data_IF_011338436885
#
_entry.id   IF_011338436885
#
_cell.length_a   1.000
_cell.length_b   1.000
_cell.length_c   1.000
_cell.angle_alpha   90.00
_cell.angle_beta   90.00
_cell.angle_gamma   90.00
#
_symmetry.space_group_name_H-M   'P 1'
#
loop_
_entity.id
_entity.type
_entity.pdbx_description
1 polymer ?
#
# COMPACT_ATOMS: atom_id res chain seq x y z
N UNK A 1 -10.88 -9.72 -5.58
CA UNK A 1 -9.95 -8.82 -4.43
C UNK A 1 -9.04 -9.36 -4.48
N UNK A 2 -7.65 -8.89 -4.51
CA UNK A 2 -6.60 -9.08 -4.61
C UNK A 2 -6.19 -8.51 -2.87
N UNK A 3 -5.57 -9.07 -1.66
CA UNK A 3 -4.97 -8.88 -0.82
C UNK A 3 -3.39 -8.93 -0.59
N UNK A 4 -2.40 -7.83 -0.04
CA UNK A 4 -1.35 -7.96 0.05
C UNK A 4 -0.62 -7.74 1.33
N UNK A 5 -0.01 -8.05 2.11
CA UNK A 5 0.97 -7.14 2.91
C UNK A 5 1.39 -7.93 3.74
N UNK A 6 2.25 -7.56 4.71
CA UNK A 6 3.30 -8.21 5.95
C UNK A 6 2.42 -9.35 6.99
N UNK A 7 2.75 -10.59 7.04
CA UNK A 7 2.30 -11.61 7.59
C UNK A 7 2.52 -10.97 9.50
N UNK A 8 1.46 -11.04 10.02
CA UNK A 8 1.35 -10.22 11.36
C UNK A 8 2.47 -11.51 12.27
N UNK A 9 2.62 -12.59 11.95
CA UNK A 9 3.47 -13.55 13.20
C UNK A 9 5.02 -13.53 12.41
N UNK A 10 5.47 -13.27 10.99
CA UNK A 10 6.84 -13.46 10.72
C UNK A 10 7.32 -12.67 9.48
N UNK A 11 6.20 -11.49 9.41
CA UNK A 11 6.32 -10.13 8.62
C UNK A 11 6.86 -10.34 7.28
N UNK A 12 6.76 -11.91 6.61
CA UNK A 12 6.84 -12.57 5.00
C UNK A 12 5.92 -11.63 4.66
N UNK A 13 5.57 -11.58 3.09
CA UNK A 13 5.09 -10.90 2.34
C UNK A 13 3.71 -11.99 2.23
N UNK A 14 2.28 -11.99 2.54
CA UNK A 14 1.07 -12.60 1.89
C UNK A 14 0.65 -11.90 0.92
N UNK A 15 0.28 -12.98 0.04
CA UNK A 15 -0.60 -12.35 -1.46
C UNK A 15 -1.71 -13.13 -1.32
N UNK A 16 -2.88 -12.97 -1.10
CA UNK A 16 -4.32 -13.61 -1.91
C UNK A 16 -5.23 -13.33 -2.87
N UNK A 17 -5.78 -14.03 -3.41
CA UNK A 17 -6.82 -13.58 -4.22
C UNK A 17 -7.78 -14.21 -3.60
N UNK A 18 -9.18 -13.60 -3.22
CA UNK A 18 -9.97 -13.25 -2.64
C UNK A 18 -11.26 -13.74 -3.54
N UNK A 19 -11.82 -14.47 -3.48
CA UNK A 19 -12.70 -14.88 -4.63
C UNK A 19 -14.08 -15.52 -3.92
N UNK A 20 -14.24 -15.64 -2.97
CA UNK A 20 -15.11 -16.39 -2.26
C UNK A 20 -15.08 -15.99 -0.75
N UNK A 21 -16.11 -15.74 0.08
CA UNK A 21 -15.99 -15.61 1.26
C UNK A 21 -15.59 -17.17 2.66
N UNK A 22 -15.57 -17.85 1.50
CA UNK A 22 -14.92 -19.39 2.23
C UNK A 22 -13.27 -19.17 2.04
N UNK A 23 -12.91 -18.48 1.38
CA UNK A 23 -11.19 -18.22 1.53
C UNK A 23 -10.90 -18.19 2.63
N UNK A 24 -9.62 -18.51 2.65
CA UNK A 24 -8.59 -18.15 3.78
C UNK A 24 -7.21 -17.25 3.45
N UNK A 25 -6.78 -16.40 4.41
CA UNK A 25 -5.52 -15.71 4.61
C UNK A 25 -4.16 -16.87 4.74
N UNK A 26 -3.39 -17.30 4.40
CA UNK A 26 -2.51 -18.31 4.95
C UNK A 26 -1.14 -17.61 4.66
N UNK A 27 -0.19 -17.72 5.16
CA UNK A 27 1.03 -17.53 5.37
C UNK A 27 1.78 -18.67 4.86
N UNK A 28 2.70 -18.74 3.66
CA UNK A 28 3.43 -20.06 2.84
C UNK A 28 4.71 -20.22 4.11
N UNK A 29 5.06 -19.14 4.90
CA UNK A 29 6.26 -18.69 5.74
C UNK A 29 5.82 -19.52 7.29
N UNK A 30 5.09 -19.45 7.34
CA UNK A 30 5.07 -19.72 9.22
C UNK A 30 3.18 -20.37 8.93
N UNK A 31 3.04 -20.95 10.21
CA UNK A 31 1.74 -21.48 10.62
C UNK A 31 0.51 -20.46 10.64
N UNK A 32 0.95 -18.99 10.19
CA UNK A 32 -0.06 -18.12 10.42
C UNK A 32 -1.39 -18.46 9.39
N UNK A 33 -2.48 -18.41 9.67
CA UNK A 33 -3.76 -18.82 8.89
C UNK A 33 -5.24 -17.53 9.57
N UNK A 34 -5.74 -16.76 8.43
CA UNK A 34 -6.73 -15.80 8.93
C UNK A 34 -7.81 -16.76 8.10
N UNK A 35 -9.46 -16.91 8.48
CA UNK A 35 -10.82 -16.64 7.52
C UNK A 35 -11.32 -15.54 7.28
N UNK A 36 -11.60 -15.94 5.78
CA UNK A 36 -11.97 -14.19 5.75
C UNK A 36 -13.61 -14.29 5.88
N UNK A 37 -14.22 -13.28 6.87
CA UNK A 37 -15.67 -13.37 6.89
C UNK A 37 -16.12 -12.81 5.83
N UNK A 38 -17.89 -13.42 5.57
CA UNK A 38 -19.02 -13.03 4.38
C UNK A 38 -19.17 -11.02 4.97
N UNK A 39 -19.04 -11.30 6.30
CA UNK A 39 -19.73 -9.87 6.59
C UNK A 39 -18.81 -8.80 6.89
N UNK A 40 -17.59 -8.99 6.83
CA UNK A 40 -16.49 -8.27 6.72
C UNK A 40 -16.10 -7.31 5.10
N UNK A 41 -17.04 -8.45 4.14
CA UNK A 41 -16.92 -7.90 2.91
C UNK A 41 -18.18 -7.39 2.04
N UNK A 42 -18.43 -6.29 1.85
CA UNK A 42 -19.75 -5.93 1.25
C UNK A 42 -19.37 -5.39 -0.33
N UNK A 43 -20.07 -5.85 -1.20
CA UNK A 43 -20.20 -5.70 -2.72
C UNK A 43 -18.57 -5.30 -3.24
N UNK A 44 -18.20 -6.95 -2.80
CA UNK A 44 -16.80 -7.05 -2.96
C UNK A 44 -15.63 -5.68 -2.98
N UNK A 45 -16.20 -5.36 -1.53
CA UNK A 45 -15.00 -4.26 -1.01
C UNK A 45 -15.16 -4.56 0.59
N UNK A 46 -14.06 -4.57 1.02
CA UNK A 46 -13.98 -5.03 2.50
C UNK A 46 -14.59 -3.60 3.44
N UNK A 47 -15.17 -4.07 4.43
CA UNK A 47 -15.47 -2.99 5.48
C UNK A 47 -14.25 -2.93 6.13
N UNK A 48 -13.77 -4.12 6.82
CA UNK A 48 -12.63 -4.47 7.66
C UNK A 48 -11.22 -4.65 7.00
N UNK A 49 -10.33 -4.64 7.66
CA UNK A 49 -8.84 -4.76 6.76
C UNK A 49 -9.21 -6.63 7.40
N UNK A 50 -8.60 -7.41 5.89
CA UNK A 50 -9.01 -8.99 6.06
C UNK A 50 -7.75 -9.46 6.63
N UNK A 51 -6.36 -8.94 6.69
CA UNK A 51 -5.48 -9.20 7.19
C UNK A 51 -5.32 -9.09 9.16
N UNK A 52 -5.74 -7.56 9.35
CA UNK A 52 -5.95 -7.48 10.53
C UNK A 52 -7.34 -6.90 11.65
N UNK A 53 -8.23 -7.06 10.82
CA UNK A 53 -9.60 -6.89 11.46
C UNK A 53 -9.64 -5.14 11.69
N UNK A 54 -8.89 -4.15 11.20
CA UNK A 54 -8.97 -2.86 11.53
C UNK A 54 -10.43 -2.49 10.86
N UNK A 55 -10.81 -1.73 11.51
CA UNK A 55 -11.78 -0.53 10.52
C UNK A 55 -11.22 0.38 9.76
N UNK A 56 -10.52 0.85 9.87
CA UNK A 56 -9.69 1.88 9.72
C UNK A 56 -9.22 1.59 8.36
N UNK A 57 -9.74 2.07 7.03
CA UNK A 57 -9.22 2.07 5.77
C UNK A 57 -9.08 3.32 5.72
N UNK A 58 -8.31 3.39 4.34
CA UNK A 58 -8.00 4.89 3.40
C UNK A 58 -7.83 4.28 2.12
N UNK A 59 -8.25 4.82 1.03
CA UNK A 59 -8.17 4.90 -0.15
C UNK A 59 -6.98 5.98 -0.69
N UNK A 60 -5.95 4.82 -1.84
CA UNK A 60 -4.54 5.32 -1.83
C UNK A 60 -4.80 5.16 -3.57
N UNK A 61 -3.52 6.01 -3.97
CA UNK A 61 -3.28 5.10 -5.59
C UNK A 61 -2.68 4.10 -5.71
N UNK A 62 -2.87 3.59 -6.06
CA UNK A 62 -1.94 2.25 -6.33
C UNK A 62 -0.78 2.49 -7.54
N UNK A 63 0.30 3.15 -7.11
CA UNK A 63 1.54 3.45 -7.76
C UNK A 63 2.43 2.74 -7.72
N UNK A 64 3.10 2.50 -8.98
CA UNK A 64 4.04 0.91 -9.29
C UNK A 64 5.13 1.75 -8.92
N UNK A 65 5.60 2.05 -7.46
CA UNK A 65 6.79 2.78 -6.92
C UNK A 65 8.34 2.34 -7.80
N UNK A 66 8.52 1.04 -8.38
CA UNK A 66 9.58 0.99 -9.18
C UNK A 66 9.56 1.48 -10.71
N UNK A 67 8.36 1.88 -10.81
CA UNK A 67 8.12 2.16 -12.69
C UNK A 67 8.69 3.73 -12.50
N UNK A 68 7.63 4.32 -11.50
CA UNK A 68 8.18 6.05 -11.35
C UNK A 68 9.53 5.96 -11.32
N UNK A 69 10.44 5.17 -10.48
CA UNK A 69 11.73 5.60 -10.02
C UNK A 69 12.51 5.24 -10.90
N UNK A 70 11.90 4.76 -12.18
CA UNK A 70 12.84 3.73 -13.60
C UNK A 70 12.75 5.10 -14.08
N UNK A 71 11.51 5.36 -13.98
CA UNK A 71 11.31 6.70 -15.40
C UNK A 71 11.63 7.92 -14.51
N UNK A 72 12.27 8.48 -13.25
CA UNK A 72 12.93 9.46 -13.39
C UNK A 72 14.21 9.28 -13.46
N UNK A 73 14.66 8.19 -12.90
CA UNK A 73 16.06 7.88 -13.70
C UNK A 73 16.95 8.17 -14.83
N UNK A 74 15.57 7.39 -15.65
CA UNK A 74 15.62 7.53 -17.45
C UNK A 74 15.47 8.71 -17.81
N UNK A 75 14.94 9.69 -17.36
CA UNK A 75 14.46 11.17 -17.71
C UNK A 75 15.77 12.12 -17.33
N UNK A 76 16.47 11.59 -15.81
CA UNK A 76 17.73 12.76 -15.55
C UNK A 76 18.31 11.87 -16.49
N UNK A 77 19.33 10.71 -16.75
CA UNK A 77 20.22 10.53 -17.66
C UNK A 77 19.88 11.00 -19.20
N UNK A 78 18.54 11.10 -19.90
CA UNK A 78 18.50 11.38 -20.74
C UNK A 78 18.55 13.35 -20.78
N UNK A 79 18.00 13.69 -19.59
CA UNK A 79 18.16 15.32 -19.94
C UNK A 79 19.89 15.70 -19.02
N UNK A 80 20.70 14.55 -18.34
CA UNK A 80 21.96 14.99 -18.12
C UNK A 80 22.92 15.04 -19.57
N UNK A 81 22.66 13.70 -20.86
CA UNK A 81 23.34 14.02 -21.74
C UNK A 81 22.69 14.90 -23.03
N UNK A 82 21.77 15.17 -22.83
CA UNK A 82 20.93 16.38 -23.72
C UNK A 82 21.94 17.64 -23.05
N UNK A 83 22.03 18.13 -22.09
CA UNK A 83 22.75 18.65 -20.91
C UNK A 83 24.26 19.16 -21.63
N UNK A 84 25.00 18.30 -21.50
CA UNK A 84 26.31 18.21 -21.66
C UNK A 84 26.70 18.80 -23.30
N UNK A 85 25.70 17.97 -24.22
CA UNK A 85 25.60 18.58 -25.73
C UNK A 85 25.42 19.84 -25.58
N UNK A 86 24.74 20.92 -24.73
CA UNK A 86 24.53 22.01 -25.02
C UNK A 86 23.33 22.42 -25.51
N UNK A 87 22.22 21.45 -25.57
CA UNK A 87 20.81 21.38 -26.19
C UNK A 87 20.33 21.88 -24.84
N UNK A 88 20.21 22.58 -24.44
CA UNK A 88 19.24 23.33 -23.31
C UNK A 88 18.17 23.10 -23.61
N UNK A 89 17.13 23.44 -24.74
CA UNK A 89 16.18 23.43 -25.15
C UNK A 89 15.46 21.66 -24.80
N UNK A 90 16.36 21.27 -25.29
CA UNK A 90 16.19 19.48 -25.68
C UNK A 90 16.25 18.85 -23.50
N UNK A 91 17.48 19.40 -23.26
CA UNK A 91 17.20 18.90 -21.84
C UNK A 91 16.13 19.11 -21.04
N UNK A 92 15.32 20.25 -21.26
CA UNK A 92 14.02 21.19 -20.62
C UNK A 92 12.72 20.25 -20.89
N UNK A 93 12.65 19.87 -22.55
CA UNK A 93 11.72 19.41 -23.13
C UNK A 93 11.14 17.84 -22.86
N UNK A 94 12.51 17.27 -22.30
CA UNK A 94 12.33 15.85 -22.04
C UNK A 94 12.00 16.11 -20.54
N UNK A 95 12.45 17.00 -19.54
CA UNK A 95 11.98 17.22 -17.85
C UNK A 95 10.49 17.10 -18.10
N UNK A 96 10.23 18.22 -18.97
CA UNK A 96 8.43 18.17 -19.19
C UNK A 96 7.65 16.91 -19.55
N UNK A 97 8.38 16.62 -20.49
CA UNK A 97 7.71 15.33 -21.31
C UNK A 97 7.80 13.95 -20.10
N UNK A 98 8.45 13.72 -19.41
CA UNK A 98 9.01 12.63 -18.44
C UNK A 98 7.59 13.73 -17.16
N UNK A 99 7.32 15.03 -17.09
CA UNK A 99 6.03 15.09 -15.72
C UNK A 99 4.84 14.66 -16.23
N UNK A 100 4.74 15.15 -17.73
CA UNK A 100 3.31 14.67 -18.18
C UNK A 100 2.96 12.97 -18.45
N UNK A 101 4.28 12.43 -18.71
CA UNK A 101 4.23 11.21 -18.37
C UNK A 101 3.49 10.27 -17.12
N UNK A 102 4.39 10.79 -16.33
CA UNK A 102 3.92 10.82 -14.61
C UNK A 102 2.76 11.47 -14.17
N UNK A 103 2.22 12.43 -14.95
CA UNK A 103 0.81 13.02 -14.76
C UNK A 103 -0.13 12.26 -15.41
N UNK A 104 -0.06 11.87 -16.51
CA UNK A 104 -1.11 10.45 -17.05
C UNK A 104 -0.79 9.06 -16.48
N UNK A 105 0.01 9.00 -15.83
CA UNK A 105 0.17 7.31 -15.62
C UNK A 105 -0.58 7.33 -14.23
N UNK A 106 -0.40 8.71 -13.00
CA UNK A 106 -1.28 9.00 -12.13
C UNK A 106 -2.67 9.21 -12.29
N UNK A 107 -3.33 10.02 -13.30
CA UNK A 107 -4.75 9.35 -13.99
C UNK A 107 -5.08 8.24 -14.21
N UNK A 108 -4.21 7.47 -14.87
CA UNK A 108 -5.13 5.98 -14.95
C UNK A 108 -4.92 5.06 -13.52
N UNK A 109 -4.12 5.54 -12.48
CA UNK A 109 -3.72 4.24 -11.79
C UNK A 109 -5.28 3.98 -10.75
N UNK A 110 -5.17 3.12 -10.90
CA UNK A 110 -6.50 2.32 -10.23
C UNK A 110 -6.31 2.33 -8.50
N UNK A 111 -7.39 2.98 -7.81
CA UNK A 111 -7.68 3.23 -6.30
C UNK A 111 -7.24 1.62 -5.59
N UNK A 112 -6.63 1.80 -4.60
CA UNK A 112 -7.01 0.78 -3.42
C UNK A 112 -7.00 0.88 -2.11
N UNK A 113 -7.20 -0.01 -1.49
CA UNK A 113 -7.55 0.28 0.11
C UNK A 113 -6.39 0.20 0.99
N UNK A 114 -6.23 0.51 2.09
CA UNK A 114 -4.93 0.40 2.48
C UNK A 114 -5.44 0.22 4.42
N UNK A 115 -5.45 -0.45 4.61
CA UNK A 115 -5.19 -0.58 6.40
C UNK A 115 -4.55 0.29 6.88
N UNK A 116 -4.92 1.22 8.29
CA UNK A 116 -3.77 2.12 9.06
C UNK A 116 -3.34 1.61 10.15
N UNK A 117 -3.41 0.11 10.30
CA UNK A 117 -2.92 -0.51 11.41
C UNK A 117 -1.69 -1.78 10.73
N UNK A 118 -1.90 -2.10 9.60
CA UNK A 118 -1.09 -3.41 9.04
C UNK A 118 -0.45 -2.99 7.73
N UNK A 119 -1.11 -1.61 7.23
CA UNK A 119 -0.60 -1.34 6.10
C UNK A 119 -0.93 -2.32 4.42
N UNK A 120 -1.48 -3.61 5.47
CA UNK A 120 -2.25 -4.21 4.12
C UNK A 120 -3.62 -3.41 2.74
N UNK A 121 -2.89 -3.91 1.59
CA UNK A 121 -3.82 -3.48 0.59
C UNK A 121 -4.30 -4.44 -0.17
N UNK A 122 -5.82 -3.68 -0.18
CA UNK A 122 -7.09 -4.29 -1.33
C UNK A 122 -7.05 -4.00 -2.53
N UNK A 123 -6.54 -4.73 -3.55
CA UNK A 123 -6.56 -4.39 -4.58
C UNK A 123 -8.04 -5.44 -5.70
N UNK A 124 -8.59 -4.32 -6.57
CA UNK A 124 -9.55 -5.00 -7.40
C UNK A 124 -10.48 -5.00 -6.47
N UNK A 125 -11.27 -4.05 -5.52
CA UNK A 125 -11.67 -3.43 -4.90
C UNK A 125 -13.32 -2.26 -5.43
N UNK A 126 -14.24 -2.90 -5.41
CA UNK A 126 -15.54 -1.93 -5.63
C UNK A 126 -15.81 -0.68 -4.84
N UNK A 127 -15.11 0.56 -5.42
CA UNK A 127 -14.93 1.97 -5.11
C UNK A 127 -15.85 2.40 -5.93
N UNK A 128 -16.61 2.76 -6.56
CA UNK A 128 -17.29 3.39 -7.29
C UNK A 128 -18.51 4.31 -7.04
N UNK A 129 -18.98 3.78 -5.33
CA UNK A 129 -20.48 4.00 -4.74
C UNK A 129 -20.59 4.21 -3.32
N UNK A 130 -19.45 4.93 -2.84
CA UNK A 130 -19.12 5.13 -1.46
C UNK A 130 -17.93 6.35 -1.11
N UNK A 131 -17.84 7.29 -0.38
CA UNK A 131 -16.59 8.17 -0.38
C UNK A 131 -15.84 7.48 0.75
N UNK A 132 -14.97 6.90 0.38
CA UNK A 132 -14.23 6.54 1.15
C UNK A 132 -13.53 7.30 1.78
N UNK A 133 -12.88 7.34 3.20
CA UNK A 133 -11.93 8.41 3.94
C UNK A 133 -10.64 8.38 3.28
N UNK A 134 -9.94 9.55 2.81
CA UNK A 134 -8.75 9.96 2.49
C UNK A 134 -7.96 9.99 3.34
N UNK A 135 -6.33 9.84 2.97
CA UNK A 135 -5.70 9.93 4.35
C UNK A 135 -5.88 10.57 4.83
N UNK A 136 -6.56 10.31 5.99
CA UNK A 136 -6.07 11.27 7.39
C UNK A 136 -4.70 10.73 8.18
N UNK A 137 -4.52 12.14 8.54
CA UNK A 137 -3.05 12.24 9.38
C UNK A 137 -3.06 12.03 10.91
N UNK A 138 -3.73 12.37 11.59
CA UNK A 138 -4.00 11.85 13.11
C UNK A 138 -4.88 10.76 13.34
N UNK A 139 -4.77 9.84 12.32
CA UNK A 139 -5.80 8.65 12.54
C UNK A 139 -4.16 7.87 12.24
N UNK A 140 -3.55 7.97 11.05
CA UNK A 140 -1.96 7.65 10.71
C UNK A 140 -1.03 7.86 12.22
N UNK A 141 -1.09 8.41 12.60
CA UNK A 141 -0.22 9.22 14.18
C UNK A 141 -0.63 8.46 15.13
N UNK A 142 -1.99 8.00 15.32
CA UNK A 142 -2.64 7.13 16.23
C UNK A 142 -2.09 5.73 16.50
N UNK A 143 -2.45 5.28 14.82
CA UNK A 143 -1.79 3.64 15.19
C UNK A 143 -0.23 3.55 15.34
N UNK A 144 0.78 4.76 14.65
CA UNK A 144 2.17 4.80 14.99
C UNK A 144 2.79 4.26 16.60
N UNK A 145 1.77 5.81 17.39
CA UNK A 145 1.96 5.44 18.37
C UNK A 145 1.51 4.92 19.53
N UNK A 146 0.60 3.43 18.88
CA UNK A 146 -0.50 2.65 19.25
C UNK A 146 0.75 1.68 19.05
N UNK A 147 1.86 1.59 18.14
CA UNK A 147 2.61 0.24 17.68
C UNK A 147 3.72 0.71 18.86
N UNK A 148 4.80 1.82 18.68
CA UNK A 148 5.52 2.05 19.71
C UNK A 148 5.28 1.77 20.90
N UNK A 149 3.94 1.98 21.37
CA UNK A 149 3.81 1.76 23.21
C UNK A 149 3.37 0.18 23.33
N UNK A 150 3.35 -0.35 22.04
CA UNK A 150 2.81 -1.91 22.27
C UNK A 150 4.48 -2.97 22.53
N UNK A 151 5.50 -2.36 21.73
CA UNK A 151 6.45 -2.71 21.19
C UNK A 151 7.40 -2.41 22.83
N UNK A 152 6.70 -1.33 23.40
CA UNK A 152 7.54 -0.83 24.78
C UNK A 152 7.31 -1.67 25.73
N UNK A 153 5.75 -1.74 25.75
CA UNK A 153 5.38 -2.94 26.87
C UNK A 153 6.12 -4.31 26.85
N UNK A 154 6.46 -4.90 25.51
CA UNK A 154 6.97 -6.46 25.26
C UNK A 154 8.16 -6.42 25.55
N UNK A 155 8.74 -5.33 25.53
CA UNK A 155 10.20 -5.26 25.73
C UNK A 155 10.20 -5.05 27.31
N UNK A 156 9.27 -4.13 27.75
CA UNK A 156 9.34 -4.40 29.37
C UNK A 156 8.81 -5.85 30.34
N UNK A 157 7.99 -6.66 29.68
CA UNK A 157 7.80 -7.64 29.71
C UNK A 157 8.96 -8.81 29.90
N UNK A 158 9.11 -8.47 28.91
CA UNK A 158 10.36 -9.61 28.92
C UNK A 158 11.60 -8.86 30.15
N UNK A 159 12.21 -8.28 30.08
CA UNK A 159 13.18 -8.04 31.05
C UNK A 159 12.74 -8.04 32.60
N UNK A 160 11.09 -7.92 32.70
CA UNK A 160 10.47 -8.57 33.92
C UNK A 160 10.64 -10.06 34.72
N UNK A 161 10.82 -10.62 33.23
CA UNK A 161 10.85 -12.13 33.59
C UNK A 161 12.46 -12.74 33.52
N UNK A 162 13.16 -11.70 33.46
CA UNK A 162 14.73 -12.06 33.57
C UNK A 162 15.12 -11.99 34.67
#
# INVERSE_FOLDING_TARGET
MRVSGGCPSCQQAVRAEISSAADRLHCEACDWSRPVISDDIVNNRPRRCLMCGCDDLWRQKDFPQKIGVAMVGVGILISTIAYYNYWIKTAIAVLVVFALVDMLLFWFMADVLVCYRCGAAHRRTNLQNEPHPTFDLEVAERYRQQAIRLAESQEQSEKHEM
#
